data_IF_702255440715
#
_entry.id   IF_702255440715
#
_cell.length_a   1.000
_cell.length_b   1.000
_cell.length_c   1.000
_cell.angle_alpha   90.00
_cell.angle_beta   90.00
_cell.angle_gamma   90.00
#
_symmetry.space_group_name_H-M   'P 1'
#
loop_
_entity.id
_entity.type
_entity.pdbx_description
1 polymer ?
#
# COMPACT_ATOMS: atom_id res chain seq x y z
N UNK A 1 -4.48 3.20 9.27
CA UNK A 1 -3.67 2.14 9.30
C UNK A 1 -2.50 1.68 9.23
N UNK A 2 -1.72 3.08 9.52
CA UNK A 2 -0.33 2.95 10.53
C UNK A 2 -0.27 3.49 11.97
N UNK A 3 -1.42 3.51 12.41
CA UNK A 3 -1.78 3.68 14.14
C UNK A 3 -2.66 2.61 14.06
N UNK A 4 -2.19 2.40 15.99
CA UNK A 4 -2.90 1.80 16.38
C UNK A 4 -2.82 1.93 17.92
N UNK A 5 -3.95 2.02 18.61
CA UNK A 5 -3.98 2.57 19.95
C UNK A 5 -4.46 1.12 20.39
N UNK A 6 -3.25 1.29 21.40
CA UNK A 6 -3.46 -0.41 22.38
C UNK A 6 -3.42 0.25 24.13
N UNK A 7 -4.22 -1.08 24.39
CA UNK A 7 -4.56 -1.16 26.10
C UNK A 7 -4.37 -2.29 26.23
N UNK A 8 -4.13 -2.63 27.43
CA UNK A 8 -3.48 -3.91 28.57
C UNK A 8 -5.11 -3.67 28.79
N UNK A 9 -5.61 -5.29 28.33
CA UNK A 9 -7.40 -5.66 29.30
C UNK A 9 -7.23 -6.02 30.35
N UNK A 10 -8.32 -6.25 31.37
CA UNK A 10 -8.44 -6.36 32.55
C UNK A 10 -7.69 -8.39 32.84
N UNK A 11 -8.05 -8.96 31.71
CA UNK A 11 -7.45 -10.30 31.21
C UNK A 11 -5.51 -10.20 31.08
N UNK A 12 -5.14 -8.86 31.11
CA UNK A 12 -3.76 -9.12 30.79
C UNK A 12 -3.33 -9.37 29.18
N UNK A 13 -3.71 -9.05 28.52
CA UNK A 13 -4.25 -9.54 27.33
C UNK A 13 -3.95 -7.74 26.43
N UNK A 14 -2.99 -8.16 25.62
CA UNK A 14 -2.68 -6.75 24.71
C UNK A 14 -3.67 -6.11 23.57
N UNK A 15 -5.07 -5.01 23.82
CA UNK A 15 -6.15 -4.55 22.73
C UNK A 15 -5.40 -3.91 21.79
N UNK A 16 -5.81 -3.89 20.28
CA UNK A 16 -5.68 -2.38 19.87
C UNK A 16 -7.03 -2.06 18.85
N UNK A 17 -6.93 -1.07 18.95
CA UNK A 17 -7.82 -0.40 17.64
C UNK A 17 -7.18 0.54 16.83
N UNK A 18 -7.73 0.66 15.38
CA UNK A 18 -7.46 1.52 14.07
C UNK A 18 -8.39 2.86 14.68
N UNK A 19 -7.21 3.76 14.85
CA UNK A 19 -8.02 5.15 14.66
C UNK A 19 -8.58 5.73 13.63
N UNK A 20 -8.12 5.59 12.79
CA UNK A 20 -8.19 5.83 11.60
C UNK A 20 -9.49 5.86 10.65
N UNK A 21 -9.79 4.80 10.91
CA UNK A 21 -10.89 4.13 9.97
C UNK A 21 -11.32 3.84 8.83
N UNK A 22 -9.90 3.69 8.50
CA UNK A 22 -9.56 3.76 6.79
C UNK A 22 -7.91 3.20 6.41
N UNK A 23 -8.03 2.95 5.22
CA UNK A 23 -6.58 2.37 4.72
C UNK A 23 -6.15 3.37 3.75
N UNK A 24 -5.00 3.50 3.90
CA UNK A 24 -4.60 4.01 3.50
C UNK A 24 -2.83 3.35 2.15
N UNK A 25 -3.54 3.13 1.16
CA UNK A 25 -2.59 2.34 0.37
C UNK A 25 -1.86 3.01 -1.01
N UNK A 26 -0.50 1.95 -1.37
CA UNK A 26 -0.29 2.39 -3.09
C UNK A 26 -1.16 1.34 -3.84
N UNK A 27 -0.99 2.45 -4.78
CA UNK A 27 -1.82 1.75 -5.71
C UNK A 27 -1.14 1.12 -6.60
N UNK A 28 -0.15 1.54 -7.32
CA UNK A 28 0.96 0.41 -8.63
C UNK A 28 1.43 -0.89 -7.86
N UNK A 29 0.93 -1.66 -8.51
CA UNK A 29 0.82 -3.52 -8.39
C UNK A 29 -0.06 -4.07 -7.49
N UNK A 30 -0.72 -3.76 -6.93
CA UNK A 30 -1.91 -3.34 -6.11
C UNK A 30 -3.12 -3.99 -7.26
N UNK A 31 -3.38 -5.56 -7.18
CA UNK A 31 -4.46 -6.35 -8.17
C UNK A 31 -5.03 -7.16 -7.28
N UNK A 32 -5.84 -7.83 -8.22
CA UNK A 32 -6.56 -9.07 -7.35
C UNK A 32 -5.37 -10.65 -7.10
N UNK A 33 -4.05 -10.37 -7.95
CA UNK A 33 -3.39 -11.61 -7.19
C UNK A 33 -2.54 -11.20 -6.40
N UNK A 34 -2.12 -9.97 -6.26
CA UNK A 34 -0.92 -9.61 -4.96
C UNK A 34 -1.78 -9.22 -3.89
N UNK A 35 -2.98 -8.25 -4.08
CA UNK A 35 -3.85 -8.15 -2.74
C UNK A 35 -5.41 -7.85 -2.89
N UNK A 36 -5.71 -8.96 -3.05
CA UNK A 36 -7.36 -9.02 -3.46
C UNK A 36 -8.37 -8.26 -2.12
N UNK A 37 -7.93 -8.19 -0.94
CA UNK A 37 -8.43 -7.19 -0.31
C UNK A 37 -8.33 -5.40 -0.36
N UNK A 38 -7.51 -5.70 -0.64
CA UNK A 38 -7.52 -4.08 -0.65
C UNK A 38 -8.22 -3.56 -1.86
N UNK A 39 -8.22 -4.67 -3.18
CA UNK A 39 -9.28 -3.93 -4.10
C UNK A 39 -10.23 -4.26 -3.90
N UNK A 40 -10.70 -5.05 -3.05
CA UNK A 40 -12.10 -5.00 -2.84
C UNK A 40 -12.95 -3.98 -1.47
N UNK A 41 -11.97 -3.46 -0.53
CA UNK A 41 -12.21 -2.46 -0.06
C UNK A 41 -12.16 -0.93 -0.58
N UNK A 42 -11.57 -1.44 -2.16
CA UNK A 42 -11.72 0.11 -3.30
C UNK A 42 -12.86 0.57 -3.25
N UNK A 43 -13.86 -0.80 -3.30
CA UNK A 43 -15.15 -0.55 -4.10
C UNK A 43 -15.80 0.63 -4.07
N UNK A 44 -16.23 1.07 -3.07
CA UNK A 44 -17.07 2.44 -2.51
C UNK A 44 -16.07 3.20 -1.83
N UNK A 45 -16.69 4.65 -1.95
CA UNK A 45 -16.52 5.84 -1.22
C UNK A 45 -14.83 5.67 -1.03
N UNK A 46 -14.01 5.26 -2.20
CA UNK A 46 -12.76 5.65 -1.67
C UNK A 46 -12.18 6.75 -2.59
N UNK A 47 -11.51 7.17 -1.98
CA UNK A 47 -10.18 8.87 -2.81
C UNK A 47 -9.27 8.10 -3.24
N UNK A 48 -9.19 8.65 -4.74
CA UNK A 48 -7.81 7.94 -5.67
C UNK A 48 -7.03 9.33 -5.79
N UNK A 49 -5.60 9.16 -5.86
CA UNK A 49 -4.79 10.24 -6.46
C UNK A 49 -3.64 10.04 -7.12
N UNK A 50 -3.21 10.25 -8.23
CA UNK A 50 -2.56 10.26 -8.93
C UNK A 50 -2.45 9.50 -9.94
N UNK A 51 -3.74 8.72 -10.11
CA UNK A 51 -4.06 7.77 -10.95
C UNK A 51 -4.55 7.65 -12.47
N UNK A 52 -4.83 7.01 -13.36
CA UNK A 52 -5.47 6.86 -14.64
C UNK A 52 -7.23 7.45 -14.88
N UNK A 53 -7.46 8.55 -15.02
CA UNK A 53 -8.83 8.46 -15.63
C UNK A 53 -9.56 7.66 -16.59
N UNK A 54 -10.06 6.38 -16.67
CA UNK A 54 -11.18 5.70 -17.52
C UNK A 54 -12.15 6.65 -18.40
N UNK A 55 -12.24 6.44 -19.58
CA UNK A 55 -13.85 6.74 -19.93
C UNK A 55 -14.69 6.54 -19.79
N UNK A 56 -15.37 5.66 -18.79
CA UNK A 56 -16.60 5.29 -18.06
C UNK A 56 -16.26 5.84 -16.44
N UNK A 57 -15.68 6.53 -16.16
CA UNK A 57 -15.22 7.11 -15.06
C UNK A 57 -14.45 5.95 -14.20
N UNK A 58 -13.88 4.91 -14.30
CA UNK A 58 -13.69 4.37 -13.56
C UNK A 58 -12.01 4.60 -13.46
N UNK A 59 -11.04 3.97 -12.63
CA UNK A 59 -9.63 4.31 -12.61
C UNK A 59 -9.22 3.43 -12.58
N UNK A 60 -7.51 3.20 -13.02
CA UNK A 60 -6.44 2.60 -13.46
C UNK A 60 -5.17 2.95 -12.80
N UNK A 61 -3.94 2.07 -12.52
CA UNK A 61 -2.75 1.86 -12.34
C UNK A 61 -1.94 1.20 -13.24
N UNK A 62 -1.11 1.15 -12.50
CA UNK A 62 0.28 0.30 -13.54
C UNK A 62 0.14 -1.01 -12.50
N UNK A 63 0.15 -2.43 -12.90
CA UNK A 63 -0.01 -3.37 -12.52
C UNK A 63 -0.85 -3.93 -11.75
N UNK A 64 -2.27 -2.99 -12.25
CA UNK A 64 -3.43 -3.95 -11.84
C UNK A 64 -4.55 -5.14 -12.14
N UNK A 65 -3.89 -5.53 -12.87
CA UNK A 65 -3.68 -6.92 -13.58
C UNK A 65 -4.68 -7.17 -14.49
N UNK A 66 -5.89 -5.96 -14.93
CA UNK A 66 -6.32 -5.71 -16.11
C UNK A 66 -6.32 -5.15 -16.89
N UNK A 67 -6.71 -5.12 -17.92
CA UNK A 67 -6.62 -4.92 -19.54
C UNK A 67 -6.81 -3.32 -19.52
N UNK A 68 -6.14 -2.90 -19.84
CA UNK A 68 -6.13 -1.33 -20.13
C UNK A 68 -7.19 -0.73 -21.82
N UNK A 69 -7.91 0.31 -21.11
CA UNK A 69 -8.99 1.01 -22.28
C UNK A 69 -8.08 1.41 -23.24
N UNK A 70 -8.58 1.79 -24.52
CA UNK A 70 -8.28 2.22 -25.63
C UNK A 70 -7.53 3.60 -25.15
N UNK A 71 -8.33 4.15 -24.46
CA UNK A 71 -7.96 5.48 -24.38
C UNK A 71 -8.37 6.07 -22.60
N UNK A 72 -7.65 7.30 -22.03
CA UNK A 72 -8.12 7.49 -20.51
C UNK A 72 -7.31 9.01 -20.67
N UNK A 73 -7.47 9.12 -19.72
CA UNK A 73 -6.51 10.78 -19.23
C UNK A 73 -5.28 10.01 -17.76
N UNK A 74 -4.31 10.97 -18.13
CA UNK A 74 -2.87 10.47 -17.15
C UNK A 74 -3.38 11.39 -16.08
N UNK A 75 -2.47 10.86 -14.60
CA UNK A 75 -2.19 11.46 -13.65
C UNK A 75 -1.99 13.01 -13.68
N UNK A 76 -1.38 13.35 -15.00
CA UNK A 76 -1.19 15.03 -15.24
C UNK A 76 -2.70 15.69 -15.98
N UNK A 77 -3.38 14.88 -16.01
CA UNK A 77 -4.57 15.44 -17.20
C UNK A 77 -4.49 15.41 -18.49
N UNK A 78 -3.37 14.47 -19.22
CA UNK A 78 -3.15 14.74 -20.65
C UNK A 78 -3.73 13.03 -20.94
N UNK A 79 -4.29 12.83 -22.42
CA UNK A 79 -4.71 11.90 -22.88
C UNK A 79 -3.53 10.68 -23.12
N UNK A 80 -4.21 9.38 -22.79
CA UNK A 80 -3.41 8.45 -22.95
C UNK A 80 -3.75 7.53 -23.88
N UNK A 81 -3.24 6.41 -24.12
CA UNK A 81 -3.94 5.28 -25.14
C UNK A 81 -3.04 3.79 -24.27
N UNK A 82 -4.01 2.91 -24.87
CA UNK A 82 -3.28 1.42 -24.45
C UNK A 82 -2.11 1.46 -25.53
N UNK A 83 -1.45 0.53 -24.83
CA UNK A 83 0.07 -0.26 -25.60
C UNK A 83 -0.12 -0.66 -27.06
N UNK A 84 0.61 -0.50 -28.00
CA UNK A 84 0.17 -1.65 -29.07
C UNK A 84 0.60 -3.18 -28.90
N UNK A 85 1.55 -3.06 -28.35
CA UNK A 85 1.63 -4.77 -28.18
C UNK A 85 1.81 -5.29 -26.54
N UNK A 86 1.38 -4.09 -25.76
CA UNK A 86 1.39 -4.37 -24.39
C UNK A 86 -0.31 -4.29 -23.78
N UNK A 87 -1.28 -4.72 -24.08
CA UNK A 87 -2.84 -4.62 -23.27
C UNK A 87 -3.07 -4.10 -22.43
N UNK A 88 -1.95 -4.13 -21.42
CA UNK A 88 -1.86 -4.10 -19.80
C UNK A 88 -1.60 -2.65 -19.49
N UNK A 89 -0.76 -2.02 -20.81
CA UNK A 89 -0.15 -0.86 -20.29
C UNK A 89 -0.19 0.41 -21.42
N UNK A 90 -0.03 1.90 -20.76
CA UNK A 90 -0.83 2.95 -21.51
C UNK A 90 0.17 3.90 -22.04
N UNK A 91 0.22 4.51 -22.92
CA UNK A 91 1.05 5.83 -23.52
C UNK A 91 0.35 6.61 -23.85
N UNK A 92 1.74 7.74 -23.85
CA UNK A 92 1.16 9.12 -24.21
C UNK A 92 0.31 9.37 -25.52
N UNK A 93 0.68 8.88 -26.82
CA UNK A 93 0.36 8.39 -27.55
C UNK A 93 -0.19 7.14 -27.91
N UNK A 94 -1.20 7.65 -29.27
CA UNK A 94 -1.74 5.96 -29.88
C UNK A 94 -0.11 5.28 -30.49
N UNK A 95 -0.70 3.72 -30.81
CA UNK A 95 0.10 2.98 -31.59
C UNK A 95 2.08 3.00 -30.85
N UNK A 96 1.80 3.48 -30.04
CA UNK A 96 3.66 3.26 -29.65
C UNK A 96 3.23 1.65 -28.76
N UNK A 97 4.54 1.39 -28.97
CA UNK A 97 5.00 -0.19 -28.20
C UNK A 97 5.26 -0.12 -26.55
N UNK A 98 5.88 -0.94 -25.86
CA UNK A 98 6.16 -1.19 -24.78
C UNK A 98 7.76 -0.41 -24.67
N UNK A 99 8.12 -1.07 -25.70
CA UNK A 99 9.52 -0.35 -25.69
C UNK A 99 10.14 1.15 -25.95
N UNK A 100 9.11 1.82 -26.90
CA UNK A 100 8.95 2.82 -27.01
C UNK A 100 8.70 3.59 -25.27
N UNK A 101 7.75 3.42 -24.85
CA UNK A 101 7.01 3.72 -23.64
C UNK A 101 7.74 3.67 -22.51
N UNK A 102 8.76 2.79 -22.61
CA UNK A 102 9.38 2.49 -21.60
C UNK A 102 10.52 3.60 -21.79
N UNK A 103 11.46 3.94 -23.45
CA UNK A 103 12.55 4.44 -23.14
C UNK A 103 12.24 6.17 -22.80
N UNK A 104 10.83 6.68 -23.11
CA UNK A 104 9.94 8.00 -22.97
C UNK A 104 9.99 8.19 -21.42
N UNK A 105 10.22 7.32 -20.60
CA UNK A 105 9.69 6.94 -18.67
C UNK A 105 8.44 7.13 -18.69
N UNK A 106 7.72 7.20 -19.74
CA UNK A 106 6.26 7.28 -19.31
C UNK A 106 5.28 6.58 -18.24
N UNK A 107 4.72 7.04 -17.68
CA UNK A 107 3.73 6.06 -16.98
C UNK A 107 2.36 6.78 -16.59
N UNK A 108 1.30 6.73 -16.91
CA UNK A 108 0.45 6.80 -17.22
C UNK A 108 -0.72 7.21 -15.75
N UNK A 109 -0.41 6.72 -14.60
CA UNK A 109 -0.86 6.35 -13.31
C UNK A 109 1.13 6.88 -12.81
N UNK A 110 0.80 8.02 -11.80
CA UNK A 110 1.98 8.14 -11.05
C UNK A 110 2.42 6.87 -10.49
N UNK A 111 4.10 6.78 -10.52
CA UNK A 111 4.75 5.88 -9.16
C UNK A 111 4.62 5.64 -8.05
N UNK A 112 3.94 6.99 -7.65
CA UNK A 112 3.50 7.76 -6.09
C UNK A 112 1.83 7.46 -6.01
N UNK A 113 0.90 7.17 -7.04
CA UNK A 113 -0.46 7.21 -6.49
C UNK A 113 -0.86 6.44 -5.50
N UNK A 114 -2.14 6.51 -5.07
CA UNK A 114 -2.39 6.03 -3.63
C UNK A 114 -4.24 6.00 -3.66
N UNK A 115 -4.54 5.33 -3.08
CA UNK A 115 -6.20 5.20 -2.68
C UNK A 115 -6.15 5.25 -1.00
N UNK A 116 -7.55 5.64 -0.62
CA UNK A 116 -7.87 5.97 0.74
C UNK A 116 -9.39 5.52 0.65
N UNK A 117 -9.50 4.29 1.34
CA UNK A 117 -10.66 2.97 1.32
C UNK A 117 -11.49 3.27 2.57
N UNK A 118 -12.80 3.29 2.84
CA UNK A 118 -13.31 3.00 4.00
C UNK A 118 -12.97 1.83 4.98
N UNK A 119 -12.39 1.53 6.01
CA UNK A 119 -12.07 0.45 6.94
C UNK A 119 -13.46 -0.62 6.67
N UNK A 120 -14.69 -0.15 6.54
CA UNK A 120 -15.90 -0.76 6.56
C UNK A 120 -15.96 -1.61 5.11
N UNK A 121 -15.40 -1.28 4.34
CA UNK A 121 -15.18 -1.87 2.82
C UNK A 121 -14.44 -3.02 3.12
N UNK A 122 -13.46 -3.51 4.25
CA UNK A 122 -12.76 -4.30 3.82
C UNK A 122 -13.64 -6.01 4.18
N UNK A 123 -13.50 -6.56 3.47
CA UNK A 123 -14.30 -8.06 3.24
C UNK A 123 -13.79 -9.16 4.35
N UNK A 124 -12.80 -8.84 5.05
CA UNK A 124 -12.29 -9.45 6.19
C UNK A 124 -12.22 -9.02 7.21
N UNK A 125 -12.80 -7.44 7.51
CA UNK A 125 -13.42 -6.90 9.08
C UNK A 125 -14.58 -7.93 9.17
N UNK A 126 -13.89 -8.14 10.96
CA UNK A 126 -15.60 -8.65 11.54
C UNK A 126 -16.03 -7.60 12.16
N UNK A 127 -16.92 -6.58 11.57
CA UNK A 127 -17.63 -6.26 11.75
C UNK A 127 -18.57 -6.55 13.39
N UNK A 128 -18.52 -7.08 14.17
CA UNK A 128 -18.87 -7.94 15.46
C UNK A 128 -17.60 -7.14 16.54
N UNK A 129 -16.83 -7.78 15.77
CA UNK A 129 -15.26 -7.19 16.91
C UNK A 129 -14.87 -5.06 16.47
N UNK A 130 -15.39 -4.81 15.24
CA UNK A 130 -14.79 -3.59 14.53
C UNK A 130 -15.54 -2.42 15.47
N UNK A 131 -15.37 -2.35 16.72
CA UNK A 131 -15.34 -1.23 17.61
C UNK A 131 -14.54 0.32 17.32
N UNK A 132 -14.74 0.25 15.91
CA UNK A 132 -14.56 1.40 15.53
C UNK A 132 -14.80 2.60 16.82
N UNK A 133 -14.63 3.98 15.84
CA UNK A 133 -14.63 5.29 16.67
C UNK A 133 -16.83 5.59 16.87
N UNK A 134 -17.32 4.58 16.38
CA UNK A 134 -18.57 4.83 16.37
C UNK A 134 -19.26 3.63 17.32
N UNK A 135 -18.55 3.25 18.27
CA UNK A 135 -19.13 2.08 18.97
C UNK A 135 -18.73 3.23 20.39
N UNK A 136 -19.93 3.04 21.31
CA UNK A 136 -19.94 4.15 22.70
C UNK A 136 -19.17 3.65 23.79
N UNK A 137 -18.60 2.21 23.34
CA UNK A 137 -17.61 1.44 24.22
C UNK A 137 -16.36 0.63 23.53
N UNK A 138 -15.07 1.14 22.43
CA UNK A 138 -14.86 0.82 22.11
C UNK A 138 -14.03 -0.44 22.96
N UNK A 139 -13.76 -1.47 22.67
CA UNK A 139 -13.10 -2.76 23.40
C UNK A 139 -11.82 -3.12 22.37
N UNK A 140 -11.14 -2.93 21.25
CA UNK A 140 -10.38 -3.40 20.28
C UNK A 140 -10.52 -4.86 20.09
N UNK A 141 -9.79 -5.01 19.44
CA UNK A 141 -9.32 -6.88 19.05
C UNK A 141 -8.12 -7.16 20.23
N UNK A 142 -7.84 -8.37 20.55
CA UNK A 142 -7.10 -8.74 21.24
C UNK A 142 -5.67 -8.95 19.80
N UNK A 143 -4.37 -8.85 20.29
CA UNK A 143 -3.28 -9.25 19.68
C UNK A 143 -2.45 -10.17 20.29
N UNK A 144 -2.33 -11.33 18.99
CA UNK A 144 -2.01 -12.29 19.27
C UNK A 144 -0.26 -12.93 18.84
N UNK A 145 -0.54 -11.62 17.92
CA UNK A 145 1.19 -11.74 17.61
C UNK A 145 1.80 -10.29 17.36
N UNK A 146 3.09 -9.86 17.32
CA UNK A 146 4.06 -8.98 16.17
C UNK A 146 4.50 -9.10 15.61
N UNK A 147 4.63 -8.95 14.71
CA UNK A 147 5.79 -9.18 13.59
C UNK A 147 6.46 -7.47 13.39
N UNK A 148 7.61 -7.40 13.82
CA UNK A 148 8.31 -6.72 13.49
C UNK A 148 9.61 -6.94 12.55
N UNK A 149 9.66 -5.59 11.15
CA UNK A 149 10.14 -5.94 10.14
C UNK A 149 10.66 -4.15 9.31
N UNK A 150 11.67 -4.72 8.62
CA UNK A 150 11.57 -3.59 7.45
C UNK A 150 11.74 -4.13 5.98
N UNK A 151 12.12 -3.18 5.35
CA UNK A 151 12.26 -3.36 3.26
C UNK A 151 13.31 -3.66 3.44
N UNK A 152 14.39 -4.94 3.08
CA UNK A 152 15.39 -5.57 2.70
C UNK A 152 15.61 -6.39 1.68
N UNK A 153 14.84 -6.44 0.91
CA UNK A 153 14.45 -7.56 -0.74
C UNK A 153 15.93 -8.08 -0.90
N UNK A 154 17.28 -7.32 -0.13
CA UNK A 154 18.74 -8.22 -0.61
C UNK A 154 18.74 -8.95 0.54
N UNK A 155 18.30 -9.03 1.58
CA UNK A 155 18.74 -9.74 3.01
C UNK A 155 18.00 -11.12 2.94
N UNK A 156 19.20 -12.26 3.01
CA UNK A 156 18.46 -13.60 3.13
C UNK A 156 19.59 -14.48 4.28
N UNK A 157 18.61 -14.74 5.31
CA UNK A 157 17.33 -15.02 5.68
C UNK A 157 16.38 -13.90 5.16
N UNK A 158 15.44 -13.88 5.02
CA UNK A 158 14.01 -13.08 4.77
C UNK A 158 13.30 -12.80 6.63
N UNK A 159 13.76 -13.73 6.82
CA UNK A 159 12.98 -14.03 8.61
C UNK A 159 13.72 -14.62 9.34
N UNK A 160 14.37 -13.90 10.53
CA UNK A 160 15.17 -14.14 11.71
C UNK A 160 13.81 -14.81 12.86
N UNK A 161 14.35 -15.59 13.69
CA UNK A 161 13.80 -16.04 14.73
C UNK A 161 14.73 -15.40 16.01
N UNK A 162 13.94 -14.61 17.02
CA UNK A 162 14.81 -14.40 18.06
C UNK A 162 14.89 -15.58 19.28
N UNK A 163 16.21 -15.56 19.95
CA UNK A 163 16.74 -16.31 20.60
C UNK A 163 15.89 -16.17 22.36
N UNK A 164 15.61 -14.93 22.34
CA UNK A 164 15.06 -14.73 24.02
C UNK A 164 14.24 -13.24 23.57
N UNK A 165 13.46 -12.61 24.45
CA UNK A 165 13.23 -11.57 24.39
C UNK A 165 14.39 -10.43 24.30
N UNK A 166 15.40 -10.30 24.62
CA UNK A 166 16.67 -9.04 24.89
C UNK A 166 17.22 -9.45 23.58
N UNK A 167 17.72 -10.49 22.77
CA UNK A 167 17.83 -10.60 21.47
C UNK A 167 16.94 -10.31 20.55
N UNK A 168 15.31 -10.52 20.61
CA UNK A 168 14.90 -9.61 19.47
C UNK A 168 15.31 -7.96 19.78
N UNK A 169 14.70 -7.65 21.18
CA UNK A 169 14.77 -6.15 21.19
C UNK A 169 16.44 -5.82 20.46
N UNK A 170 17.32 -6.42 20.46
CA UNK A 170 18.41 -5.94 19.69
C UNK A 170 18.23 -6.25 18.32
N UNK A 171 18.12 -7.15 18.02
CA UNK A 171 17.46 -7.47 16.36
C UNK A 171 16.72 -6.14 15.74
N UNK A 172 15.53 -5.70 16.34
CA UNK A 172 14.46 -4.66 16.03
C UNK A 172 15.28 -3.41 16.27
N UNK A 173 16.34 -3.24 17.37
CA UNK A 173 16.50 -1.74 17.22
C UNK A 173 18.25 -1.89 15.99
N UNK A 174 18.85 -2.78 15.63
CA UNK A 174 19.95 -2.90 14.77
C UNK A 174 19.00 -2.97 13.13
N UNK A 175 17.85 -3.45 13.15
CA UNK A 175 17.17 -3.63 11.84
C UNK A 175 16.88 -2.62 10.92
N UNK A 176 17.92 -2.20 9.99
CA UNK A 176 17.79 -1.61 8.93
C UNK A 176 16.72 -1.68 7.69
N UNK A 177 15.95 -0.35 7.17
CA UNK A 177 14.85 -0.42 5.97
C UNK A 177 15.46 0.59 4.83
N UNK A 178 15.23 0.03 3.70
CA UNK A 178 14.85 0.32 2.62
C UNK A 178 13.90 2.07 2.76
N UNK A 179 14.58 2.91 2.29
CA UNK A 179 13.55 4.44 1.90
C UNK A 179 12.28 3.82 0.91
N UNK A 180 11.27 4.24 1.27
CA UNK A 180 9.91 3.95 0.70
C UNK A 180 9.52 5.33 0.08
N UNK A 181 8.59 4.76 -1.12
CA UNK A 181 8.37 5.53 -2.71
C UNK A 181 7.82 7.04 -1.86
N UNK A 182 7.61 7.43 -0.26
CA UNK A 182 6.89 8.57 0.41
C UNK A 182 7.89 9.48 0.31
N UNK A 183 9.17 9.40 0.37
CA UNK A 183 10.47 10.13 0.30
C UNK A 183 10.74 10.44 -0.67
N UNK A 184 11.49 11.91 -1.37
CA UNK A 184 12.11 12.12 -2.17
C UNK A 184 12.22 11.14 -3.21
N UNK A 185 12.29 11.35 -4.96
CA UNK A 185 12.42 10.25 -5.52
C UNK A 185 13.51 9.60 -5.61
N UNK A 186 14.95 10.22 -5.24
CA UNK A 186 16.29 9.47 -5.67
C UNK A 186 16.75 9.10 -4.70
N UNK A 187 15.97 8.56 -3.90
CA UNK A 187 16.49 8.04 -2.24
C UNK A 187 15.49 6.99 -2.56
N UNK A 188 14.10 6.64 -3.30
CA UNK A 188 13.82 5.14 -2.77
C UNK A 188 14.69 4.00 -3.24
N UNK A 189 14.81 2.97 -2.26
CA UNK A 189 15.94 1.76 -2.45
C UNK A 189 16.84 2.05 -1.44
N UNK A 190 17.06 3.48 -1.36
CA UNK A 190 18.10 3.47 -0.48
C UNK A 190 18.06 3.11 1.04
N UNK A 191 18.99 2.14 1.78
CA UNK A 191 19.17 1.51 3.33
C UNK A 191 19.80 3.19 3.61
N UNK A 192 18.45 3.52 4.50
CA UNK A 192 19.01 3.97 5.72
C UNK A 192 19.61 3.11 6.56
N UNK A 193 20.86 3.68 7.25
CA UNK A 193 21.24 2.59 8.96
C UNK A 193 21.62 3.61 9.81
N UNK A 194 21.01 4.57 9.58
CA UNK A 194 21.02 5.88 11.38
C UNK A 194 19.65 5.27 11.70
N UNK A 195 19.83 4.67 13.03
CA UNK A 195 18.51 4.04 13.72
C UNK A 195 17.85 5.11 14.34
N UNK A 196 18.52 6.03 14.16
CA UNK A 196 17.31 7.64 14.65
C UNK A 196 16.42 8.15 13.46
N UNK A 197 16.50 7.36 12.40
CA UNK A 197 15.78 7.08 11.09
C UNK A 197 14.75 6.37 11.29
N UNK A 198 14.82 5.60 12.14
CA UNK A 198 13.47 4.86 13.03
C UNK A 198 12.69 5.67 13.71
N UNK A 199 13.20 6.16 14.77
CA UNK A 199 12.58 7.16 15.83
C UNK A 199 11.12 8.26 15.03
N UNK A 200 10.08 8.03 15.18
CA UNK A 200 9.52 9.35 14.98
C UNK A 200 9.74 10.93 15.32
#
# INVERSE_FOLDING_TARGET
DDIAWMKFGKDGRLYAINPENGFFGVAPGTSMDSNPNALKSCKKGTIFTNVVLTPDGDIRWEDMGVKAPKEGIDWKGNPCSVCKDDPYRMGPKPGMTKAEIKESGYVAAHKNSRFTAPAENCPVLDKAGFNGLYNKKPTGVPIDAILFGGRRPSTIPLVNEAKSWAHGVFMGSAAGSEVTAAVISDQIGQVRRDPMAMLP
#
